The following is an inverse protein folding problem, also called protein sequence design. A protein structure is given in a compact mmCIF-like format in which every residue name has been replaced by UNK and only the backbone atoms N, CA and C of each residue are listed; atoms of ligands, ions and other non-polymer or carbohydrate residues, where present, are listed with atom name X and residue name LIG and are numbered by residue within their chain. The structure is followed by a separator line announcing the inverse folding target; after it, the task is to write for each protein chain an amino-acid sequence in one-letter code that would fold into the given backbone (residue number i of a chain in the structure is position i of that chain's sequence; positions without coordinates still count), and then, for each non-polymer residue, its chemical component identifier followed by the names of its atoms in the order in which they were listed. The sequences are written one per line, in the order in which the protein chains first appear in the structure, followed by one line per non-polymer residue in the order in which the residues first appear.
data_IF_062132565967
#
_entry.id   IF_062132565967
#
_cell.length_a   1.000
_cell.length_b   1.000
_cell.length_c   1.000
_cell.angle_alpha   90.00
_cell.angle_beta   90.00
_cell.angle_gamma   90.00
#
_symmetry.space_group_name_H-M   'P 1'
#
loop_
_entity.id
_entity.type
_entity.pdbx_description
1 polymer ?
#
# COMPACT_ATOMS: atom_id res chain seq x y z
N UNK A 1 70.39 -6.61 -35.59
CA UNK A 1 68.49 -6.17 -36.01
C UNK A 1 68.32 -5.51 -37.32
N UNK A 2 67.85 -5.97 -37.83
CA UNK A 2 67.44 -4.84 -39.24
C UNK A 2 66.51 -2.98 -39.11
N UNK A 3 66.76 -2.56 -39.24
CA UNK A 3 65.72 -1.31 -39.02
C UNK A 3 64.20 -1.21 -39.15
N UNK A 4 64.27 -1.79 -40.52
CA UNK A 4 62.91 -2.53 -41.16
C UNK A 4 61.94 -2.79 -40.04
N UNK A 5 62.52 -4.08 -39.61
CA UNK A 5 61.94 -4.84 -38.57
C UNK A 5 61.53 -3.93 -37.12
N UNK A 6 62.66 -3.25 -36.98
CA UNK A 6 62.59 -2.37 -35.95
C UNK A 6 60.67 -1.09 -35.74
N UNK A 7 61.27 -0.60 -36.96
CA UNK A 7 59.83 0.04 -37.41
C UNK A 7 58.48 -1.07 -37.29
N UNK A 8 58.57 -2.12 -38.12
CA UNK A 8 57.86 -2.90 -38.00
C UNK A 8 56.59 -3.42 -36.33
N UNK A 9 57.74 -3.85 -36.04
CA UNK A 9 57.65 -3.85 -34.21
C UNK A 9 56.53 -2.79 -33.76
N UNK A 10 57.13 -1.73 -33.99
CA UNK A 10 57.08 0.13 -33.07
C UNK A 10 55.80 0.12 -33.58
N UNK A 11 55.28 0.11 -34.87
CA UNK A 11 54.11 -0.19 -35.67
C UNK A 11 52.95 -0.70 -35.13
N UNK A 12 53.05 -2.11 -34.76
CA UNK A 12 52.79 -3.06 -34.42
C UNK A 12 52.02 -3.42 -32.76
N UNK A 13 53.22 -3.01 -32.17
CA UNK A 13 52.79 -2.53 -30.64
C UNK A 13 52.04 -1.47 -30.44
N UNK A 14 52.21 -0.16 -31.12
CA UNK A 14 51.40 0.72 -31.00
C UNK A 14 49.60 0.64 -31.50
N UNK A 15 49.77 -0.22 -32.56
CA UNK A 15 48.08 -0.83 -32.74
C UNK A 15 47.90 -1.85 -31.74
N UNK A 16 48.63 -2.35 -31.25
CA UNK A 16 47.62 -3.41 -30.06
C UNK A 16 47.47 -2.43 -28.76
N UNK A 17 48.34 -1.98 -28.15
CA UNK A 17 47.97 -0.67 -27.34
C UNK A 17 46.68 0.34 -27.68
N UNK A 18 46.75 0.67 -29.14
CA UNK A 18 45.12 1.51 -29.38
C UNK A 18 44.19 0.41 -28.88
N UNK A 19 44.51 -0.93 -29.36
CA UNK A 19 43.31 -1.92 -29.24
C UNK A 19 43.20 -2.30 -27.69
N UNK A 20 43.88 -2.44 -26.92
CA UNK A 20 43.91 -2.40 -25.67
C UNK A 20 42.91 -1.60 -25.08
N UNK A 21 43.36 -0.32 -25.01
CA UNK A 21 42.43 0.67 -24.75
C UNK A 21 41.27 1.09 -25.06
N UNK A 22 41.13 0.70 -26.73
CA UNK A 22 39.28 0.36 -26.96
C UNK A 22 38.82 -0.62 -26.63
N UNK A 23 39.93 -1.93 -25.85
CA UNK A 23 38.74 -3.18 -25.28
C UNK A 23 38.40 -2.86 -24.52
N UNK A 24 39.15 -1.71 -23.58
CA UNK A 24 39.14 -1.13 -22.11
C UNK A 24 37.88 -0.37 -21.68
N UNK A 25 37.62 0.53 -22.85
CA UNK A 25 36.54 2.00 -22.77
C UNK A 25 35.15 0.72 -22.98
N UNK A 26 34.84 -0.24 -24.10
CA UNK A 26 34.29 -1.02 -24.13
C UNK A 26 34.00 -1.93 -23.42
N UNK A 27 34.86 -2.21 -22.40
CA UNK A 27 34.05 -2.99 -20.96
C UNK A 27 33.87 -2.11 -20.00
N UNK A 28 34.32 -0.86 -20.08
CA UNK A 28 33.71 0.14 -19.05
C UNK A 28 32.47 0.57 -19.21
N UNK A 29 32.00 0.56 -20.66
CA UNK A 29 30.74 1.16 -21.36
C UNK A 29 29.56 -0.31 -20.97
N UNK A 30 29.80 -1.56 -21.56
CA UNK A 30 29.37 -2.87 -21.11
C UNK A 30 29.05 -3.04 -19.58
N UNK A 31 30.06 -2.71 -18.76
CA UNK A 31 29.90 -2.59 -17.30
C UNK A 31 28.88 -1.61 -16.59
N UNK A 32 28.68 -0.50 -17.31
CA UNK A 32 28.10 -0.03 -16.69
C UNK A 32 26.68 0.29 -17.36
N UNK A 33 26.33 -0.55 -18.49
CA UNK A 33 25.02 -0.96 -19.27
C UNK A 33 24.69 -1.89 -18.63
N UNK A 34 25.35 -2.83 -18.19
CA UNK A 34 24.64 -4.16 -16.79
C UNK A 34 24.39 -3.69 -15.85
N UNK A 35 25.13 -3.14 -15.38
CA UNK A 35 24.44 -2.06 -13.97
C UNK A 35 23.06 -1.36 -13.55
N UNK A 36 23.04 -0.55 -14.74
CA UNK A 36 21.82 0.22 -15.04
C UNK A 36 20.65 -1.04 -15.57
N UNK A 37 21.11 -2.31 -16.03
CA UNK A 37 19.89 -3.02 -16.18
C UNK A 37 19.45 -3.83 -15.17
N UNK A 38 20.46 -4.40 -14.36
CA UNK A 38 20.15 -4.46 -12.72
C UNK A 38 19.41 -3.67 -12.12
N UNK A 39 19.59 -2.38 -12.09
CA UNK A 39 19.07 -1.44 -11.26
C UNK A 39 17.12 -1.58 -11.48
N UNK A 40 17.31 -1.38 -13.09
CA UNK A 40 16.11 -1.16 -13.86
C UNK A 40 15.10 -2.57 -13.42
N UNK A 41 15.80 -3.81 -13.82
CA UNK A 41 15.11 -5.19 -13.39
C UNK A 41 14.38 -5.00 -11.54
N UNK A 42 15.57 -4.64 -10.58
CA UNK A 42 15.19 -4.71 -9.58
C UNK A 42 14.11 -3.23 -9.42
N UNK A 43 13.76 -2.33 -9.33
CA UNK A 43 12.77 -1.58 -9.49
C UNK A 43 11.24 -2.02 -10.03
N UNK A 44 11.93 -2.62 -11.18
CA UNK A 44 10.66 -3.61 -11.70
C UNK A 44 9.96 -4.61 -10.96
N UNK A 45 10.61 -5.06 -9.89
CA UNK A 45 10.56 -6.40 -9.61
C UNK A 45 9.38 -5.54 -7.65
N UNK A 46 10.16 -4.76 -7.38
CA UNK A 46 9.31 -3.87 -6.18
C UNK A 46 7.89 -3.51 -6.68
N UNK A 47 7.79 -2.88 -8.27
CA UNK A 47 6.95 -2.05 -8.57
C UNK A 47 5.42 -3.39 -8.79
N UNK A 48 6.18 -4.32 -9.12
CA UNK A 48 5.22 -5.35 -9.77
C UNK A 48 4.48 -6.36 -8.40
N UNK A 49 5.44 -6.37 -7.14
CA UNK A 49 5.31 -6.78 -6.00
C UNK A 49 4.15 -6.02 -5.27
N UNK A 50 4.20 -4.15 -5.47
CA UNK A 50 3.52 -3.55 -5.22
C UNK A 50 1.91 -3.54 -5.89
N UNK A 51 1.72 -3.42 -7.15
CA UNK A 51 0.75 -3.92 -7.86
C UNK A 51 0.34 -5.33 -7.33
N UNK A 52 0.62 -5.92 -7.66
CA UNK A 52 0.04 -7.35 -6.90
C UNK A 52 -0.61 -7.65 -5.73
N UNK A 53 0.27 -6.71 -4.78
CA UNK A 53 -0.49 -6.29 -3.63
C UNK A 53 -1.77 -5.94 -3.52
N UNK A 54 -1.86 -4.63 -4.66
CA UNK A 54 -3.07 -3.50 -3.94
C UNK A 54 -4.03 -4.36 -5.19
N UNK A 55 -3.81 -5.20 -6.25
CA UNK A 55 -4.94 -5.84 -6.62
C UNK A 55 -5.37 -6.74 -5.88
N UNK A 56 -4.28 -8.05 -5.58
CA UNK A 56 -4.79 -8.60 -3.86
C UNK A 56 -5.67 -8.60 -3.05
N UNK A 57 -5.59 -6.43 -2.71
CA UNK A 57 -6.33 -6.45 -1.55
C UNK A 57 -8.14 -5.91 -2.06
N UNK A 58 -7.72 -5.67 -3.35
CA UNK A 58 -8.66 -5.32 -4.22
C UNK A 58 -9.42 -6.20 -4.12
N UNK A 59 -9.34 -7.35 -4.81
CA UNK A 59 -9.88 -9.04 -5.04
C UNK A 59 -10.29 -9.08 -3.80
N UNK A 60 -9.95 -9.51 -2.46
CA UNK A 60 -9.94 -9.84 -1.29
C UNK A 60 -11.50 -8.56 -1.20
N UNK A 61 -11.43 -7.34 -1.12
CA UNK A 61 -12.33 -6.36 -0.88
C UNK A 61 -13.50 -6.41 -1.45
N UNK A 62 -13.41 -7.32 -2.75
CA UNK A 62 -14.66 -7.31 -3.40
C UNK A 62 -15.45 -9.38 -2.90
N UNK A 63 -15.03 -9.25 -2.50
CA UNK A 63 -15.48 -11.13 -2.03
C UNK A 63 -16.10 -10.85 -0.76
N UNK A 64 -16.40 -9.70 -0.15
CA UNK A 64 -17.54 -9.40 1.55
C UNK A 64 -17.74 -8.08 0.73
N UNK A 65 -19.84 -8.40 1.02
CA UNK A 65 -20.38 -7.50 0.51
C UNK A 65 -20.77 -6.92 1.61
N UNK A 66 -20.93 -5.32 2.29
CA UNK A 66 -21.31 -4.67 3.13
C UNK A 66 -22.48 -5.38 3.23
N UNK A 67 -23.79 -5.65 2.44
CA UNK A 67 -24.94 -6.60 2.33
C UNK A 67 -24.81 -7.68 3.53
N UNK A 68 -23.64 -8.34 3.67
CA UNK A 68 -23.73 -9.27 4.35
C UNK A 68 -23.17 -8.64 5.94
N UNK A 69 -23.26 -7.56 6.44
CA UNK A 69 -22.87 -7.17 7.97
C UNK A 69 -24.46 -7.34 8.16
N UNK A 70 -24.58 -8.08 9.40
CA UNK A 70 -25.88 -8.29 10.24
C UNK A 70 -25.61 -7.05 10.84
N UNK A 71 -26.65 -5.78 10.88
CA UNK A 71 -26.67 -5.08 12.07
C UNK A 71 -27.87 -5.20 13.03
N UNK A 72 -27.45 -5.42 14.02
CA UNK A 72 -28.98 -5.32 15.41
C UNK A 72 -28.97 -4.00 15.32
N UNK A 73 -30.80 -4.17 15.13
CA UNK A 73 -31.73 -2.79 15.30
C UNK A 73 -31.67 -2.29 16.22
N UNK A 74 -31.28 -2.65 17.41
CA UNK A 74 -31.05 -2.02 18.76
C UNK A 74 -29.63 -1.48 18.90
N UNK A 75 -28.77 -1.74 17.85
CA UNK A 75 -27.60 -1.18 18.06
C UNK A 75 -27.03 -0.30 16.93
N UNK A 76 -28.24 -0.01 16.09
CA UNK A 76 -27.95 0.70 14.82
C UNK A 76 -27.47 2.06 15.20
N UNK A 77 -26.66 2.88 14.60
CA UNK A 77 -26.98 4.46 14.48
C UNK A 77 -28.01 5.43 14.38
N UNK A 78 -29.36 5.68 15.04
CA UNK A 78 -30.30 6.01 14.79
C UNK A 78 -29.71 7.66 14.12
N UNK A 79 -30.20 8.11 13.45
CA UNK A 79 -30.16 9.65 13.06
C UNK A 79 -30.97 10.27 14.09
N UNK A 80 -30.10 11.66 14.30
CA UNK A 80 -31.61 12.56 15.22
C UNK A 80 -32.42 13.02 14.31
N UNK A 81 -33.58 12.75 14.35
CA UNK A 81 -35.01 13.12 13.27
C UNK A 81 -35.54 14.55 13.84
N UNK A 82 -34.69 15.93 14.63
CA UNK A 82 -35.23 16.53 15.24
C UNK A 82 -34.40 17.92 14.98
N UNK A 83 -34.63 18.85 14.33
CA UNK A 83 -34.26 20.29 14.39
C UNK A 83 -35.12 21.08 14.80
N UNK A 84 -35.57 20.82 16.20
CA UNK A 84 -36.30 22.22 17.17
C UNK A 84 -35.51 22.66 18.07
N UNK A 85 -35.17 23.26 17.85
CA UNK A 85 -34.37 24.57 18.54
C UNK A 85 -33.08 24.22 19.08
N UNK A 86 -32.00 24.70 18.60
CA UNK A 86 -30.16 24.36 19.26
C UNK A 86 -30.13 22.98 20.23
N UNK A 87 -31.01 22.81 20.54
CA UNK A 87 -30.66 21.26 21.40
C UNK A 87 -30.60 19.74 20.72
N UNK A 88 -30.10 19.34 19.70
CA UNK A 88 -30.02 18.03 19.36
C UNK A 88 -30.54 16.97 20.45
N UNK A 89 -31.94 16.77 20.81
CA UNK A 89 -32.27 15.22 21.50
C UNK A 89 -31.45 14.25 21.05
N UNK A 90 -30.87 14.13 21.95
CA UNK A 90 -30.05 13.38 22.34
C UNK A 90 -30.60 11.99 21.42
N UNK A 91 -29.73 11.39 20.60
CA UNK A 91 -29.93 10.17 20.07
C UNK A 91 -29.87 9.27 21.24
N UNK A 92 -30.80 8.27 21.55
CA UNK A 92 -31.43 7.11 22.74
C UNK A 92 -30.67 6.20 22.89
N UNK A 93 -29.51 6.18 21.62
CA UNK A 93 -28.52 4.91 21.73
C UNK A 93 -27.08 4.77 21.94
N UNK A 94 -26.56 6.18 22.56
CA UNK A 94 -25.65 6.70 22.59
C UNK A 94 -24.97 6.57 24.29
N UNK A 95 -25.64 5.46 25.02
CA UNK A 95 -25.07 5.64 25.90
C UNK A 95 -23.42 4.70 26.09
N UNK A 96 -22.81 4.79 27.22
CA UNK A 96 -21.22 3.65 26.73
C UNK A 96 -21.61 2.82 26.93
N UNK A 97 -22.40 1.96 27.31
CA UNK A 97 -22.72 0.52 27.13
C UNK A 97 -23.08 0.51 25.57
N UNK A 98 -24.04 0.90 25.35
CA UNK A 98 -24.10 0.51 23.89
C UNK A 98 -23.05 0.99 23.08
N UNK A 99 -22.42 2.12 22.64
CA UNK A 99 -21.10 2.22 22.41
C UNK A 99 -20.25 1.26 22.44
N UNK A 100 -20.03 0.41 23.71
CA UNK A 100 -19.21 -0.20 24.01
C UNK A 100 -19.63 -1.96 22.83
N UNK A 101 -21.06 -2.18 23.24
CA UNK A 101 -21.29 -3.29 22.54
C UNK A 101 -21.12 -2.98 21.01
N UNK A 102 -21.69 -1.74 20.22
CA UNK A 102 -21.33 -1.38 18.95
C UNK A 102 -20.16 -1.52 18.29
N UNK A 103 -18.82 -0.80 19.34
CA UNK A 103 -17.43 -1.34 18.90
C UNK A 103 -16.46 -2.29 18.70
N UNK A 104 -17.40 -3.35 19.72
CA UNK A 104 -17.22 -4.78 19.60
C UNK A 104 -17.34 -5.30 18.85
N UNK A 105 -18.95 -5.63 18.14
CA UNK A 105 -19.36 -5.79 16.80
C UNK A 105 -18.07 -5.15 15.85
N UNK A 106 -18.18 -3.73 15.71
CA UNK A 106 -17.42 -3.37 14.53
C UNK A 106 -16.03 -3.84 14.76
N UNK A 107 -15.47 -4.37 15.91
CA UNK A 107 -14.15 -5.23 16.04
C UNK A 107 -13.77 -6.55 15.19
N UNK A 108 -15.19 -7.04 15.40
CA UNK A 108 -15.18 -8.48 14.82
C UNK A 108 -15.59 -8.67 13.77
N UNK A 109 -16.07 -6.91 12.92
CA UNK A 109 -16.71 -7.11 11.96
C UNK A 109 -15.18 -6.99 10.50
N UNK A 110 -14.34 -5.73 11.31
CA UNK A 110 -12.99 -5.72 11.05
C UNK A 110 -12.16 -7.09 11.19
N UNK A 111 -12.21 -7.61 11.87
CA UNK A 111 -11.21 -9.04 12.02
C UNK A 111 -11.47 -9.98 11.16
N UNK A 112 -12.81 -9.66 10.32
CA UNK A 112 -12.98 -11.01 9.66
C UNK A 112 -12.66 -10.38 7.98
N UNK A 113 -12.10 -8.88 7.80
CA UNK A 113 -11.56 -8.57 7.13
C UNK A 113 -12.56 -7.49 5.87
N UNK A 114 -13.57 -7.44 6.61
CA UNK A 114 -14.84 -5.75 5.99
C UNK A 114 -13.77 -4.55 6.51
N UNK A 115 -13.39 -3.65 5.36
CA UNK A 115 -13.05 -2.46 5.32
C UNK A 115 -13.47 -1.52 6.58
N UNK A 116 -13.02 -0.43 7.38
CA UNK A 116 -13.99 0.69 7.69
C UNK A 116 -15.32 0.90 6.90
N UNK A 117 -14.88 1.21 5.35
CA UNK A 117 -15.88 2.04 4.80
C UNK A 117 -16.78 1.04 4.82
N UNK A 118 -16.93 -0.20 4.14
CA UNK A 118 -18.39 -1.21 4.16
C UNK A 118 -18.79 -1.48 6.10
N UNK A 119 -17.98 -1.16 6.73
CA UNK A 119 -19.12 -1.43 8.06
C UNK A 119 -19.31 -0.04 8.29
N UNK A 120 -19.05 1.43 7.95
CA UNK A 120 -19.68 2.46 7.97
C UNK A 120 -20.91 2.65 7.37
N UNK A 121 -21.31 2.06 6.19
CA UNK A 121 -22.63 1.96 4.91
C UNK A 121 -23.15 1.10 5.59
N UNK A 122 -23.07 -0.48 6.28
CA UNK A 122 -23.93 -0.94 6.57
C UNK A 122 -24.54 -0.45 7.76
N UNK A 123 -23.56 -0.06 8.88
CA UNK A 123 -24.07 0.79 10.36
C UNK A 123 -24.76 1.71 9.91
N UNK A 124 -24.74 2.65 8.44
CA UNK A 124 -25.60 3.94 8.16
C UNK A 124 -24.67 5.11 8.99
N UNK A 125 -23.76 4.74 9.56
CA UNK A 125 -22.75 5.81 10.37
C UNK A 125 -21.73 6.49 9.36
N UNK A 126 -21.35 7.58 9.39
CA UNK A 126 -19.81 8.71 9.11
C UNK A 126 -18.35 7.15 8.97
N UNK A 127 -17.70 7.14 8.21
CA UNK A 127 -16.84 6.21 8.43
C UNK A 127 -15.55 6.69 9.17
N UNK A 128 -15.52 8.00 9.79
CA UNK A 128 -14.88 8.28 10.41
C UNK A 128 -15.29 8.30 11.95
N UNK A 129 -16.03 7.88 12.80
CA UNK A 129 -16.95 7.15 13.53
C UNK A 129 -16.06 5.63 13.76
N UNK A 130 -15.95 4.69 12.77
CA UNK A 130 -15.36 3.47 12.78
C UNK A 130 -13.75 3.53 12.45
N UNK A 131 -13.10 4.81 11.91
CA UNK A 131 -12.01 4.96 11.98
C UNK A 131 -11.82 4.98 13.98
N UNK A 132 -12.10 6.19 14.43
CA UNK A 132 -11.32 6.64 15.07
C UNK A 132 -12.03 5.06 16.53
N UNK A 133 -13.15 4.59 16.56
CA UNK A 133 -13.33 3.46 17.34
C UNK A 133 -11.82 2.41 17.20
N UNK A 134 -11.40 2.60 15.88
CA UNK A 134 -10.17 1.65 15.25
C UNK A 134 -9.28 1.89 16.02
N UNK A 135 -8.98 3.53 15.85
CA UNK A 135 -7.72 4.20 16.42
C UNK A 135 -7.79 3.77 18.04
N UNK A 136 -8.89 3.86 18.49
CA UNK A 136 -8.98 3.36 20.55
C UNK A 136 -9.69 1.96 20.29
N UNK A 137 -8.48 0.71 19.87
CA UNK A 137 -8.85 -0.38 19.72
C UNK A 137 -9.93 -0.94 19.99
N UNK A 138 -11.12 -0.54 19.84
CA UNK A 138 -12.48 -0.50 19.42
C UNK A 138 -12.84 -0.48 21.39
N UNK A 139 -12.46 -0.09 21.87
CA UNK A 139 -12.47 0.13 23.66
C UNK A 139 -13.14 1.42 23.79
N UNK A 140 -14.73 1.75 24.26
CA UNK A 140 -15.27 2.90 24.44
C UNK A 140 -14.89 3.15 26.08
N UNK A 141 -14.94 4.79 25.81
CA UNK A 141 -14.82 5.06 27.26
C UNK A 141 -13.40 5.01 27.93
N UNK A 142 -11.96 5.40 27.03
CA UNK A 142 -10.49 5.47 27.90
C UNK A 142 -11.00 6.83 28.58
N UNK A 143 -10.36 6.72 30.10
CA UNK A 143 -9.65 7.14 30.78
C UNK A 143 -8.13 7.84 30.15
#
# INVERSE_FOLDING_TARGET
MNTQQVEVMTERIKALEDNSHMLERRLVAAVQTIQRLRHDISVGRIERLRSNQSAAAIAVANILDERDIVVPKELAVIPSRIKKGNKRSGARNRTHEIVSKRWGLWKIQHEQGYTTHQIARAWKCCRTSVEYARNKNFVAGGK
#
